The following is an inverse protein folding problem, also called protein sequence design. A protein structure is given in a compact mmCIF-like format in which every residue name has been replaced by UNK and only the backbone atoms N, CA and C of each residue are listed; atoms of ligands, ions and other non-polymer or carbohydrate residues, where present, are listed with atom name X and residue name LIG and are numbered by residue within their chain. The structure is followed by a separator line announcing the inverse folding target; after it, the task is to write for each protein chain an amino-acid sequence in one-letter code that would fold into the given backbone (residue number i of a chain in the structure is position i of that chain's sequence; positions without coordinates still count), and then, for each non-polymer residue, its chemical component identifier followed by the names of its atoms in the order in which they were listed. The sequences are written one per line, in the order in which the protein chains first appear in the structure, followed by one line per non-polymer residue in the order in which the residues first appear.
data_IF_850579761057
#
_entry.id   IF_850579761057
#
_cell.length_a   1.000
_cell.length_b   1.000
_cell.length_c   1.000
_cell.angle_alpha   90.00
_cell.angle_beta   90.00
_cell.angle_gamma   90.00
#
_symmetry.space_group_name_H-M   'P 1'
#
loop_
_entity.id
_entity.type
_entity.pdbx_description
1 polymer ?
#
# COMPACT_ATOMS: atom_id res chain seq x y z
N UNK A 1 -5.91 -17.73 -12.53
CA UNK A 1 -4.89 -18.29 -11.95
C UNK A 1 -4.87 -16.74 -10.90
N UNK A 2 -5.94 -17.32 -9.85
CA UNK A 2 -5.94 -15.94 -8.71
C UNK A 2 -4.72 -15.81 -8.11
N UNK A 3 -4.04 -14.47 -8.22
CA UNK A 3 -2.73 -14.69 -6.96
C UNK A 3 -3.34 -14.12 -5.43
N UNK A 4 -3.58 -15.32 -4.88
CA UNK A 4 -3.57 -15.29 -3.66
C UNK A 4 -3.05 -13.93 -3.31
N UNK A 5 -4.19 -13.06 -2.60
CA UNK A 5 -4.02 -11.82 -1.59
C UNK A 5 -2.42 -11.82 -0.20
N UNK A 6 -1.89 -13.10 -0.74
CA UNK A 6 -0.51 -12.63 0.04
C UNK A 6 0.53 -12.79 -0.25
N UNK A 7 1.78 -11.99 -0.67
CA UNK A 7 3.01 -12.13 -1.34
C UNK A 7 3.35 -13.10 0.13
N UNK A 8 4.06 -14.34 -0.34
CA UNK A 8 5.03 -14.61 0.65
C UNK A 8 6.24 -14.19 1.36
N UNK A 9 6.40 -13.06 -0.18
CA UNK A 9 7.73 -12.17 1.14
C UNK A 9 8.03 -11.15 1.28
N UNK A 10 6.76 -10.81 2.02
CA UNK A 10 6.45 -9.51 2.66
C UNK A 10 6.55 -7.91 2.29
N UNK A 11 7.44 -8.18 0.69
CA UNK A 11 7.76 -6.94 0.01
C UNK A 11 6.42 -5.95 0.22
N UNK A 12 7.26 -4.37 0.37
CA UNK A 12 6.14 -3.64 0.50
C UNK A 12 5.32 -3.53 -0.99
N UNK A 13 3.70 -3.13 -1.08
CA UNK A 13 2.71 -2.98 -2.41
C UNK A 13 3.85 -1.77 -2.66
N UNK A 14 4.22 -1.55 -4.36
CA UNK A 14 4.93 -0.28 -4.98
C UNK A 14 4.19 0.89 -4.48
N UNK A 15 4.65 1.78 -4.11
CA UNK A 15 3.94 3.16 -3.89
C UNK A 15 3.95 3.87 -4.64
N UNK A 16 3.86 4.47 -5.76
CA UNK A 16 4.50 5.43 -6.46
C UNK A 16 3.78 6.87 -6.59
N UNK A 17 4.07 7.73 -6.02
CA UNK A 17 3.51 9.38 -6.19
C UNK A 17 4.13 9.99 -7.10
N UNK A 18 3.69 10.99 -8.02
CA UNK A 18 3.98 11.91 -8.76
C UNK A 18 5.02 13.37 -7.91
N UNK A 19 6.05 13.77 -7.90
CA UNK A 19 6.49 14.94 -7.32
C UNK A 19 6.86 16.19 -8.34
N UNK A 20 7.09 17.24 -7.68
CA UNK A 20 6.89 18.49 -8.66
C UNK A 20 6.32 18.86 -9.38
N UNK A 21 4.88 18.66 -9.20
CA UNK A 21 3.50 19.19 -9.78
C UNK A 21 3.36 20.19 -9.50
N UNK A 22 3.22 21.27 -11.12
CA UNK A 22 3.08 22.41 -11.19
C UNK A 22 4.24 23.49 -11.21
N UNK A 23 5.56 23.15 -11.11
CA UNK A 23 6.81 23.38 -10.94
C UNK A 23 6.74 24.07 -12.44
N UNK A 24 6.25 23.67 -13.65
CA UNK A 24 6.67 23.71 -14.94
C UNK A 24 5.32 24.52 -15.59
N UNK A 25 3.96 24.32 -14.85
CA UNK A 25 3.28 25.10 -14.50
C UNK A 25 3.55 27.24 -14.75
N UNK A 26 4.11 26.88 -13.40
CA UNK A 26 4.75 28.37 -12.65
C UNK A 26 5.87 29.00 -13.64
N UNK A 27 6.67 27.64 -14.24
CA UNK A 27 7.97 28.20 -15.31
C UNK A 27 7.02 28.54 -16.74
N UNK A 28 6.18 28.04 -16.93
CA UNK A 28 5.96 28.14 -18.50
C UNK A 28 4.34 28.88 -18.49
N UNK A 29 4.56 29.35 -17.27
CA UNK A 29 3.18 30.80 -17.13
C UNK A 29 2.39 31.38 -18.34
N UNK A 30 3.53 32.20 -18.81
CA UNK A 30 3.15 32.84 -20.10
C UNK A 30 3.24 32.44 -21.43
N UNK A 31 3.35 31.00 -21.64
CA UNK A 31 3.20 29.72 -22.82
C UNK A 31 1.95 29.91 -23.56
N UNK A 32 0.63 30.73 -22.18
CA UNK A 32 -0.70 29.91 -22.93
C UNK A 32 -0.96 28.84 -24.30
N UNK A 33 -0.26 27.80 -23.41
CA UNK A 33 -0.92 26.70 -24.06
C UNK A 33 -2.05 25.68 -24.06
N UNK A 34 -2.78 25.95 -24.69
CA UNK A 34 -4.18 24.80 -24.68
C UNK A 34 -4.27 23.85 -23.40
N UNK A 35 -5.39 23.72 -22.46
CA UNK A 35 -5.10 22.55 -21.46
C UNK A 35 -5.13 21.40 -22.20
N UNK A 36 -6.08 21.26 -23.35
CA UNK A 36 -6.29 19.98 -24.53
C UNK A 36 -4.74 19.63 -24.94
N UNK A 37 -3.85 20.21 -25.36
CA UNK A 37 -2.82 20.18 -26.01
C UNK A 37 -1.76 19.34 -24.54
N UNK A 38 -1.73 20.01 -23.34
CA UNK A 38 -0.84 19.67 -22.06
C UNK A 38 -1.66 18.38 -21.84
N UNK A 39 -2.96 18.14 -21.49
CA UNK A 39 -3.19 16.79 -21.31
C UNK A 39 -3.00 15.70 -22.01
N UNK A 40 -2.94 16.08 -23.54
CA UNK A 40 -2.55 14.81 -24.92
C UNK A 40 -0.93 15.03 -24.37
N UNK A 41 -0.20 15.93 -23.97
CA UNK A 41 0.98 15.69 -23.90
C UNK A 41 1.58 14.98 -23.07
N UNK A 42 0.75 14.95 -21.23
CA UNK A 42 0.96 14.08 -20.24
C UNK A 42 0.46 12.51 -20.38
N UNK A 43 -0.49 12.60 -21.28
CA UNK A 43 -0.58 11.28 -21.83
C UNK A 43 0.43 10.52 -22.65
N UNK A 44 1.25 10.92 -23.39
CA UNK A 44 1.83 10.62 -24.13
C UNK A 44 3.26 10.31 -23.57
N UNK A 45 3.48 11.35 -22.44
CA UNK A 45 4.68 11.20 -21.52
C UNK A 45 4.63 9.90 -20.49
N UNK A 46 2.77 9.73 -20.13
CA UNK A 46 2.59 8.26 -19.50
C UNK A 46 3.06 6.94 -20.08
N UNK A 47 2.81 7.14 -21.91
CA UNK A 47 2.94 6.15 -22.47
C UNK A 47 4.42 5.62 -22.92
N UNK A 48 5.32 6.68 -22.83
CA UNK A 48 6.94 6.72 -22.88
C UNK A 48 7.28 5.93 -21.36
N UNK A 49 7.04 6.78 -20.20
CA UNK A 49 7.56 6.02 -18.87
C UNK A 49 6.81 4.17 -18.99
N UNK A 50 5.81 3.96 -19.63
CA UNK A 50 5.37 2.49 -19.51
C UNK A 50 6.23 1.69 -20.47
N UNK A 51 6.54 2.16 -21.42
CA UNK A 51 7.41 1.59 -22.38
C UNK A 51 8.13 1.70 -22.31
N UNK A 52 9.32 2.37 -21.80
CA UNK A 52 10.45 2.57 -21.01
C UNK A 52 10.77 1.50 -19.89
N UNK A 53 9.47 1.06 -19.02
CA UNK A 53 9.62 0.36 -17.66
C UNK A 53 9.37 -1.29 -18.52
N UNK A 54 8.52 -1.54 -19.74
CA UNK A 54 8.66 -2.90 -20.01
C UNK A 54 10.02 -2.90 -21.14
N UNK A 55 10.45 -2.26 -21.90
CA UNK A 55 11.97 -2.32 -22.13
C UNK A 55 13.56 -2.29 -21.38
N UNK A 56 13.26 -1.38 -20.55
CA UNK A 56 14.43 -1.38 -19.57
C UNK A 56 15.40 -0.34 -19.94
N UNK A 57 14.66 0.45 -21.06
CA UNK A 57 15.38 1.63 -21.60
C UNK A 57 14.86 2.92 -21.53
N UNK A 58 15.26 4.17 -21.58
CA UNK A 58 14.81 5.34 -21.25
C UNK A 58 14.15 5.55 -22.60
N UNK A 59 13.24 6.23 -22.82
CA UNK A 59 12.45 6.62 -23.97
C UNK A 59 11.75 7.94 -23.84
N UNK A 60 12.58 8.69 -24.37
CA UNK A 60 11.84 10.39 -24.03
C UNK A 60 10.56 10.46 -24.91
N UNK A 61 10.03 11.91 -25.54
CA UNK A 61 9.04 11.87 -26.07
C UNK A 61 9.66 12.80 -26.72
N UNK A 62 10.61 13.52 -27.05
CA UNK A 62 11.45 13.91 -28.13
C UNK A 62 11.88 12.60 -29.53
N UNK A 63 12.22 12.07 -28.85
CA UNK A 63 12.90 10.66 -29.50
C UNK A 63 11.68 9.97 -30.20
N UNK A 64 10.65 9.88 -30.00
CA UNK A 64 9.28 9.63 -30.41
C UNK A 64 8.69 10.31 -31.64
N UNK A 65 9.20 11.78 -30.82
CA UNK A 65 8.25 12.51 -32.12
C UNK A 65 9.07 13.62 -33.11
N UNK A 66 10.24 13.55 -32.19
CA UNK A 66 11.60 14.58 -33.09
C UNK A 66 11.82 14.08 -34.50
N UNK A 67 12.67 13.01 -34.14
CA UNK A 67 13.40 12.22 -35.45
C UNK A 67 12.95 11.54 -36.64
N UNK A 68 13.10 12.13 -38.21
CA UNK A 68 12.20 11.82 -39.36
C UNK A 68 12.58 10.36 -39.82
N UNK A 69 13.32 9.13 -38.53
CA UNK A 69 12.96 7.47 -38.69
C UNK A 69 11.83 6.76 -37.64
N UNK A 70 10.73 7.31 -37.64
CA UNK A 70 9.81 7.70 -37.07
C UNK A 70 8.99 6.09 -36.73
N UNK A 71 8.36 5.60 -37.83
CA UNK A 71 7.84 4.45 -37.69
C UNK A 71 7.91 3.29 -36.93
N UNK A 72 9.52 2.61 -37.35
CA UNK A 72 10.23 1.52 -37.80
C UNK A 72 10.34 1.05 -35.75
N UNK A 73 11.46 1.99 -35.14
CA UNK A 73 11.58 1.65 -33.97
C UNK A 73 10.42 1.24 -32.70
N UNK A 74 8.83 2.80 -33.02
CA UNK A 74 7.60 2.21 -32.63
C UNK A 74 7.33 0.72 -32.69
N UNK A 75 7.44 0.39 -34.01
CA UNK A 75 6.92 -0.83 -34.31
C UNK A 75 7.73 -1.96 -33.81
N UNK A 76 8.61 -2.25 -33.72
CA UNK A 76 9.73 -2.93 -33.23
C UNK A 76 9.79 -3.21 -31.69
N UNK A 77 9.53 -2.14 -30.88
CA UNK A 77 9.34 -1.75 -29.23
C UNK A 77 7.84 -2.51 -29.33
N UNK A 78 6.69 -2.02 -29.79
CA UNK A 78 5.26 -2.90 -29.54
C UNK A 78 5.62 -3.79 -30.19
N UNK A 79 6.00 -5.12 -31.31
CA UNK A 79 6.30 -6.30 -31.22
C UNK A 79 6.74 -6.56 -29.91
N UNK A 80 7.89 -6.21 -29.42
CA UNK A 80 8.52 -6.74 -28.57
C UNK A 80 7.67 -6.96 -27.30
N UNK A 81 6.87 -5.75 -27.25
CA UNK A 81 5.77 -5.97 -25.64
C UNK A 81 4.53 -6.74 -26.27
N UNK A 82 4.34 -6.84 -27.54
CA UNK A 82 3.01 -7.60 -27.96
C UNK A 82 3.44 -9.28 -27.87
N UNK A 83 4.78 -10.01 -27.91
CA UNK A 83 5.44 -11.15 -27.79
C UNK A 83 5.69 -11.52 -25.85
N UNK A 84 6.29 -10.38 -25.30
CA UNK A 84 6.42 -10.72 -23.65
C UNK A 84 5.53 -9.99 -23.04
N UNK A 85 3.99 -9.65 -23.02
CA UNK A 85 3.05 -8.75 -21.99
C UNK A 85 2.05 -9.15 -22.76
N UNK A 86 1.23 -9.06 -21.95
CA UNK A 86 -0.47 -8.95 -21.86
C UNK A 86 -0.64 -8.61 -23.11
N UNK A 87 -1.91 -8.32 -23.54
CA UNK A 87 -2.51 -8.04 -24.80
C UNK A 87 -3.10 -6.70 -23.82
N UNK A 88 -3.49 -6.23 -22.74
CA UNK A 88 -4.16 -5.39 -21.90
C UNK A 88 -2.69 -4.29 -21.94
N UNK A 89 -1.74 -4.68 -22.16
CA UNK A 89 -0.77 -3.50 -21.57
C UNK A 89 -0.35 -3.12 -23.32
N UNK A 90 -0.53 -4.04 -23.96
CA UNK A 90 -0.45 -3.70 -25.18
C UNK A 90 -1.34 -2.53 -26.05
N UNK A 91 -2.51 -2.55 -25.85
CA UNK A 91 -3.84 -1.90 -26.56
C UNK A 91 -3.92 -0.92 -25.96
N UNK A 92 -3.29 -0.58 -24.45
CA UNK A 92 -3.14 0.45 -23.30
C UNK A 92 -1.61 1.40 -24.30
N UNK A 93 -0.29 0.80 -24.75
CA UNK A 93 0.44 1.41 -24.97
C UNK A 93 0.13 2.14 -26.33
N UNK A 94 -0.85 1.05 -27.28
CA UNK A 94 -1.24 1.76 -28.47
C UNK A 94 -2.10 3.09 -28.45
N UNK A 95 -3.06 2.98 -27.03
CA UNK A 95 -3.94 3.96 -27.11
C UNK A 95 -3.52 5.34 -26.77
N UNK A 96 -2.21 5.14 -26.04
CA UNK A 96 -1.13 6.50 -25.31
C UNK A 96 -0.17 7.26 -26.61
N UNK A 97 0.39 5.98 -27.32
CA UNK A 97 1.00 6.56 -28.32
C UNK A 97 0.97 6.36 -29.79
N UNK A 98 -0.78 6.16 -30.25
CA UNK A 98 -0.69 6.28 -30.94
C UNK A 98 -0.13 7.26 -32.20
N UNK A 99 0.51 7.14 -33.37
CA UNK A 99 1.05 8.22 -34.42
C UNK A 99 -0.74 9.16 -34.90
N UNK A 100 -1.36 8.38 -35.02
CA UNK A 100 -2.42 8.32 -36.41
C UNK A 100 -3.53 9.01 -35.26
N UNK A 101 -3.46 9.27 -34.57
CA UNK A 101 -4.78 9.53 -33.81
C UNK A 101 -4.52 10.22 -32.03
N UNK A 102 -5.36 11.85 -32.10
CA UNK A 102 -4.81 11.98 -30.67
C UNK A 102 -5.46 11.03 -29.44
N UNK A 103 -4.12 11.17 -28.03
CA UNK A 103 -4.46 10.27 -27.54
C UNK A 103 -6.24 10.52 -26.86
N UNK A 104 -7.16 9.58 -26.70
CA UNK A 104 -8.37 9.53 -26.58
C UNK A 104 -8.63 10.04 -24.94
N UNK A 105 -9.28 10.37 -24.37
CA UNK A 105 -9.95 11.21 -23.04
C UNK A 105 -9.30 10.27 -22.08
N UNK A 106 -9.08 10.65 -20.90
CA UNK A 106 -8.33 9.57 -19.71
C UNK A 106 -9.48 8.96 -18.99
N UNK A 107 -10.49 9.34 -19.08
CA UNK A 107 -11.67 8.62 -18.69
C UNK A 107 -12.05 6.73 -19.47
N UNK A 108 -11.64 7.33 -20.97
CA UNK A 108 -12.01 5.88 -21.99
C UNK A 108 -10.53 5.10 -21.57
N UNK A 109 -9.47 6.04 -21.45
CA UNK A 109 -7.91 4.84 -20.79
C UNK A 109 -8.71 4.26 -19.47
N UNK A 110 -9.13 4.77 -18.64
CA UNK A 110 -9.46 4.30 -17.10
C UNK A 110 -10.35 3.69 -17.19
N UNK A 111 -11.91 3.12 -18.14
CA UNK A 111 -12.40 2.57 -17.96
C UNK A 111 -11.98 1.20 -18.77
N UNK A 112 -11.20 1.44 -19.51
CA UNK A 112 -10.47 0.00 -20.47
C UNK A 112 -9.55 -0.63 -19.11
N UNK A 113 -8.61 -0.26 -18.25
CA UNK A 113 -8.07 -0.65 -17.47
C UNK A 113 -8.78 -0.76 -15.83
N UNK A 114 -10.68 -0.70 -15.74
CA UNK A 114 -11.27 -0.85 -14.67
C UNK A 114 -11.06 -2.47 -13.95
N UNK A 115 -11.44 -3.49 -15.15
CA UNK A 115 -10.87 -4.53 -14.36
C UNK A 115 -10.06 -4.34 -13.23
N UNK A 116 -8.37 -3.82 -13.81
CA UNK A 116 -7.25 -4.57 -13.25
C UNK A 116 -6.95 -3.24 -12.05
N UNK A 117 -7.65 -2.69 -12.07
CA UNK A 117 -7.90 -0.99 -11.03
C UNK A 117 -8.55 -2.00 -10.01
N UNK A 118 -9.95 -2.52 -10.53
CA UNK A 118 -10.49 -3.38 -9.17
C UNK A 118 -9.63 -4.42 -8.68
N UNK A 119 -9.01 -5.12 -9.48
CA UNK A 119 -8.22 -6.85 -8.55
C UNK A 119 -7.02 -5.51 -7.61
N UNK A 120 -6.64 -4.60 -8.03
CA UNK A 120 -5.79 -4.07 -7.43
C UNK A 120 -6.22 -2.94 -6.06
N UNK A 121 -7.30 -2.82 -5.95
CA UNK A 121 -8.61 -2.45 -4.99
C UNK A 121 -8.33 -3.82 -3.99
N UNK A 122 -8.79 -4.04 -4.71
CA UNK A 122 -9.05 -5.51 -3.90
C UNK A 122 -7.46 -5.90 -3.01
N UNK A 123 -6.58 -5.86 -3.62
CA UNK A 123 -5.53 -6.04 -2.73
C UNK A 123 -5.16 -4.71 -1.86
N UNK A 124 -5.70 -3.64 -2.14
CA UNK A 124 -5.13 -2.73 -1.11
C UNK A 124 -6.40 -2.75 -0.02
N UNK A 125 -7.11 -2.84 0.03
CA UNK A 125 -8.65 -3.66 0.84
C UNK A 125 -7.56 -4.12 2.31
N UNK A 126 -7.45 -5.79 1.20
CA UNK A 126 -6.61 -6.74 2.34
C UNK A 126 -5.59 -6.23 2.89
N UNK A 127 -4.74 -5.39 2.70
CA UNK A 127 -3.55 -4.66 3.28
C UNK A 127 -3.92 -3.88 4.31
N UNK A 128 -5.27 -2.68 4.25
CA UNK A 128 -5.69 -2.15 5.00
C UNK A 128 -7.02 -2.75 6.18
N UNK A 129 -7.35 -4.64 6.07
CA UNK A 129 -8.15 -5.09 6.86
C UNK A 129 -6.34 -5.84 7.44
N UNK A 130 -5.61 -6.14 6.90
CA UNK A 130 -4.58 -6.95 7.61
C UNK A 130 -3.80 -5.83 9.01
N UNK A 131 -3.69 -4.83 8.16
CA UNK A 131 -3.12 -3.37 8.95
C UNK A 131 -4.10 -3.00 10.28
N UNK A 132 -5.71 -3.18 10.27
CA UNK A 132 -6.53 -2.95 10.69
C UNK A 132 -6.61 -3.94 11.71
N UNK A 133 -6.34 -5.15 11.81
CA UNK A 133 -5.99 -5.96 12.40
C UNK A 133 -5.02 -6.41 13.34
N UNK A 134 -3.99 -5.56 12.96
CA UNK A 134 -2.48 -5.47 13.80
C UNK A 134 -2.59 -4.50 14.90
N UNK A 135 -3.70 -3.45 14.47
CA UNK A 135 -3.43 -2.27 14.75
C UNK A 135 -4.72 -2.61 16.00
N UNK A 136 -5.77 -3.12 16.17
CA UNK A 136 -6.39 -3.63 16.73
C UNK A 136 -5.61 -4.59 18.08
N UNK A 137 -4.87 -6.01 17.52
CA UNK A 137 -4.32 -6.27 18.64
C UNK A 137 -3.75 -5.69 19.58
N UNK A 138 -2.19 -4.63 18.88
CA UNK A 138 -1.62 -3.64 19.45
C UNK A 138 -2.79 -2.56 20.24
N UNK A 139 -4.35 -2.34 20.49
CA UNK A 139 -4.60 -1.23 20.91
C UNK A 139 -5.52 -1.95 22.10
N UNK A 140 -5.47 -3.49 22.04
CA UNK A 140 -6.12 -4.34 23.23
C UNK A 140 -4.83 -5.17 23.99
N UNK A 141 -3.74 -4.92 23.33
CA UNK A 141 -2.23 -5.13 24.56
C UNK A 141 -2.11 -4.10 24.99
N UNK A 142 -2.38 -3.00 24.69
CA UNK A 142 -2.26 -1.61 25.28
C UNK A 142 -3.20 -1.53 26.58
N UNK A 143 -4.78 -2.16 26.49
CA UNK A 143 -5.15 -2.24 27.65
C UNK A 143 -4.60 -3.08 28.54
N UNK A 144 -4.41 -4.08 27.89
CA UNK A 144 -4.30 -4.86 29.30
C UNK A 144 -2.77 -5.13 29.84
N UNK A 145 -2.42 -4.19 29.49
CA UNK A 145 -0.58 -3.72 29.58
C UNK A 145 -1.29 -2.72 30.96
N UNK A 146 -2.15 -1.48 30.27
CA UNK A 146 -2.70 -0.50 31.62
C UNK A 146 -3.08 -1.09 32.70
N UNK A 147 -3.81 -2.16 32.43
CA UNK A 147 -4.47 -2.93 34.01
C UNK A 147 -4.04 -3.65 34.44
N UNK A 148 -2.73 -4.47 34.05
CA UNK A 148 -1.77 -5.14 34.27
C UNK A 148 -1.07 -4.26 35.53
N UNK A 149 -0.47 -2.96 34.73
CA UNK A 149 0.11 -1.73 35.80
C UNK A 149 -0.71 -1.41 36.44
N UNK A 150 -2.30 -1.11 36.63
CA UNK A 150 -2.81 -0.73 37.63
C UNK A 150 -2.83 -2.06 38.43
N UNK A 151 -3.30 -2.90 38.33
CA UNK A 151 -3.38 -4.42 39.47
C UNK A 151 -2.02 -4.55 39.87
N UNK A 152 -0.69 -4.40 38.82
CA UNK A 152 0.32 -4.35 39.89
C UNK A 152 1.11 -3.69 41.26
N UNK A 153 0.11 -2.19 41.09
CA UNK A 153 0.39 -0.89 41.49
C UNK A 153 -1.00 -1.35 43.15
N UNK A 154 -2.13 -1.57 42.91
CA UNK A 154 -2.78 -2.11 43.86
C UNK A 154 -2.61 -3.61 44.83
N UNK A 155 -2.00 -4.46 44.25
CA UNK A 155 -1.30 -5.58 44.60
C UNK A 155 0.09 -5.31 45.35
N UNK A 156 0.31 -5.41 46.64
CA UNK A 156 1.83 -5.25 47.35
C UNK A 156 1.61 -4.33 47.45
N UNK A 157 1.15 -3.47 47.26
CA UNK A 157 1.28 -1.64 47.64
C UNK A 157 2.65 -2.14 49.71
N UNK A 158 3.66 -1.56 49.50
CA UNK A 158 4.96 -1.69 50.54
C UNK A 158 4.17 -0.60 51.82
N UNK A 159 4.31 -0.90 52.86
CA UNK A 159 3.15 -0.75 53.88
C UNK A 159 3.91 0.57 54.52
N UNK A 160 3.44 1.84 53.31
CA UNK A 160 3.84 3.05 54.16
C UNK A 160 2.57 3.75 54.42
N UNK A 161 1.06 2.80 54.31
CA UNK A 161 -0.19 3.34 54.69
C UNK A 161 -0.58 3.29 56.06
N UNK A 162 -1.72 3.44 56.17
CA UNK A 162 -2.54 3.16 58.04
C UNK A 162 -2.62 1.74 58.09
N UNK A 163 -3.16 1.44 57.55
CA UNK A 163 -3.60 -0.15 57.63
C UNK A 163 -2.45 -1.49 56.69
N UNK A 164 -1.95 -2.03 57.43
CA UNK A 164 -1.32 -3.31 57.08
C UNK A 164 -1.96 -4.31 56.31
N UNK A 165 -3.22 -4.43 56.54
CA UNK A 165 -3.50 -5.67 55.82
C UNK A 165 -4.89 -4.96 54.71
N UNK A 166 -4.31 -4.38 54.46
CA UNK A 166 -5.58 -3.46 52.98
C UNK A 166 -5.70 -4.13 52.03
N UNK A 167 -4.76 -4.88 51.51
CA UNK A 167 -4.71 -5.78 50.36
C UNK A 167 -5.11 -6.80 50.98
N UNK A 168 -5.56 -7.60 52.15
CA UNK A 168 -6.06 -8.50 52.24
C UNK A 168 -7.40 -8.42 53.07
N UNK A 169 -8.22 -7.54 52.62
CA UNK A 169 -9.24 -7.13 53.57
C UNK A 169 -10.46 -7.15 51.87
N UNK A 170 -11.43 -7.42 52.06
CA UNK A 170 -12.53 -6.71 50.81
C UNK A 170 -12.38 -6.66 49.60
N UNK A 171 -12.89 -5.64 48.69
CA UNK A 171 -12.61 -5.56 47.55
C UNK A 171 -10.93 -5.85 46.92
N UNK A 172 -9.95 -5.63 47.72
CA UNK A 172 -8.63 -5.98 47.06
C UNK A 172 -8.02 -7.11 47.32
N UNK A 173 -8.77 -8.05 48.18
CA UNK A 173 -8.53 -9.52 49.10
C UNK A 173 -9.56 -10.20 47.34
N UNK A 174 -10.15 -9.78 46.76
CA UNK A 174 -10.51 -10.54 45.55
C UNK A 174 -9.75 -10.16 43.99
N UNK A 175 -9.05 -8.73 43.90
CA UNK A 175 -8.08 -8.51 42.99
C UNK A 175 -6.96 -9.29 43.21
N UNK A 176 -6.76 -9.53 44.22
CA UNK A 176 -5.41 -10.47 44.98
C UNK A 176 -5.86 -11.74 44.11
N UNK A 177 -7.07 -12.70 44.78
CA UNK A 177 -7.62 -13.88 44.23
C UNK A 177 -7.25 -14.09 42.88
N UNK A 178 -7.81 -12.95 42.09
CA UNK A 178 -7.91 -12.98 40.78
C UNK A 178 -6.26 -12.97 39.87
N UNK A 179 -5.36 -12.35 40.90
CA UNK A 179 -3.81 -12.52 40.15
C UNK A 179 -3.34 -13.74 40.41
N UNK A 180 -3.96 -14.92 41.71
CA UNK A 180 -3.25 -15.57 41.76
C UNK A 180 -3.77 -16.63 40.91
N UNK A 181 -4.81 -16.54 40.36
CA UNK A 181 -5.89 -17.25 39.88
C UNK A 181 -4.92 -16.98 38.31
N UNK A 182 -4.76 -16.28 37.66
CA UNK A 182 -4.05 -15.81 36.58
C UNK A 182 -2.59 -16.79 36.30
N UNK A 183 -1.96 -16.73 37.67
CA UNK A 183 -0.57 -17.11 37.77
C UNK A 183 -0.54 -19.01 37.47
N UNK A 184 -2.11 -19.27 38.69
CA UNK A 184 -1.96 -21.08 38.45
C UNK A 184 -2.37 -21.59 37.17
N UNK A 185 -2.80 -20.60 36.20
CA UNK A 185 -3.38 -21.27 34.72
C UNK A 185 -1.77 -21.28 34.08
N UNK A 186 -1.32 -20.38 34.43
CA UNK A 186 0.27 -20.20 33.79
C UNK A 186 1.08 -21.93 34.00
N UNK A 187 0.92 -21.53 35.10
CA UNK A 187 1.93 -22.74 36.30
C UNK A 187 1.33 -24.48 35.96
N UNK A 188 0.11 -24.26 35.95
CA UNK A 188 -0.83 -25.56 35.95
C UNK A 188 -0.67 -26.08 33.61
N UNK A 189 -0.80 -25.07 33.12
CA UNK A 189 -0.49 -25.78 31.68
C UNK A 189 0.89 -25.96 31.13
N UNK A 190 2.31 -25.68 32.10
CA UNK A 190 3.33 -25.97 31.66
C UNK A 190 3.60 -27.28 32.46
N UNK A 191 2.77 -27.84 33.63
CA UNK A 191 2.84 -29.07 33.85
C UNK A 191 1.88 -30.09 33.17
N UNK A 192 1.50 -29.72 32.37
CA UNK A 192 0.93 -30.52 31.03
C UNK A 192 1.51 -31.09 30.21
N UNK A 193 2.46 -30.01 29.30
CA UNK A 193 3.50 -29.86 28.31
C UNK A 193 4.54 -30.41 28.33
N UNK A 194 4.94 -31.02 29.94
CA UNK A 194 6.04 -31.30 30.28
C UNK A 194 6.37 -33.16 30.80
N UNK A 195 5.11 -33.80 30.96
CA UNK A 195 4.77 -35.14 31.09
C UNK A 195 4.08 -36.12 29.77
#
# INVERSE_FOLDING_TARGET
MSLSSSDPYGLPKLRLRINCIGIIDILDFEARKGLEELQSADLRALGCILLSMTIGVEINVNDIYGSNQKPRILVEYFQFVQQNYSKDIYVLLQSLLSLSAPPSNIQVIAASMAMRAFDELDGTFGCIDERHLALSGIFESGRAMRLLLKLAFVNERPEFGIDANWSESGDCYILKLFRDFGELVHTFDFTYVLC
#
